data_IF_558023840924
#
_entry.id   IF_558023840924
#
_cell.length_a   1.000
_cell.length_b   1.000
_cell.length_c   1.000
_cell.angle_alpha   90.00
_cell.angle_beta   90.00
_cell.angle_gamma   90.00
#
_symmetry.space_group_name_H-M   'P 1'
#
loop_
_entity.id
_entity.type
_entity.pdbx_description
1 polymer ?
#
# COMPACT_ATOMS: atom_id res chain seq x y z
N UNK A 1 1.16 30.53 17.96
CA UNK A 1 1.32 29.54 17.36
C UNK A 1 0.14 29.06 16.92
N UNK A 2 -0.51 28.55 15.66
CA UNK A 2 -1.48 28.16 14.85
C UNK A 2 -1.93 26.68 15.47
N UNK A 3 -2.94 26.05 16.23
CA UNK A 3 -3.37 25.35 16.54
C UNK A 3 -3.87 24.00 15.05
N UNK A 4 -3.43 22.90 14.92
CA UNK A 4 -3.20 22.27 14.05
C UNK A 4 -5.29 21.67 14.04
N UNK A 5 -5.78 21.67 13.10
CA UNK A 5 -6.99 20.44 12.73
C UNK A 5 -7.20 19.70 13.17
N UNK A 6 -8.05 18.99 13.37
CA UNK A 6 -7.92 17.19 13.35
C UNK A 6 -7.53 16.62 12.30
N UNK A 7 -7.61 17.10 11.13
CA UNK A 7 -7.31 16.50 9.85
C UNK A 7 -5.55 16.68 9.76
N UNK A 8 -5.03 17.95 9.76
CA UNK A 8 -3.69 17.91 10.08
C UNK A 8 -2.85 16.98 11.32
N UNK A 9 -3.84 17.16 12.39
CA UNK A 9 -2.99 16.38 13.34
C UNK A 9 -2.74 14.68 12.96
N UNK A 10 -4.14 14.07 12.25
CA UNK A 10 -4.10 13.14 11.68
C UNK A 10 -2.93 12.69 10.74
N UNK A 11 -2.66 13.75 9.56
CA UNK A 11 -1.62 13.43 9.11
C UNK A 11 -0.41 13.94 9.39
N UNK A 12 -0.17 14.79 10.85
CA UNK A 12 1.30 14.94 11.25
C UNK A 12 1.00 12.75 11.78
N UNK A 13 0.29 12.49 12.41
CA UNK A 13 0.79 10.98 13.05
C UNK A 13 1.01 9.95 12.35
N UNK A 14 0.16 10.38 10.66
CA UNK A 14 0.08 9.18 9.89
C UNK A 14 1.77 9.20 9.27
N UNK A 15 2.64 10.87 8.78
CA UNK A 15 3.96 11.11 8.50
C UNK A 15 4.80 10.29 9.88
N UNK A 16 4.49 10.48 11.05
CA UNK A 16 5.48 9.60 12.20
C UNK A 16 5.29 8.13 12.30
N UNK A 17 4.21 7.75 11.77
CA UNK A 17 3.91 6.28 11.44
C UNK A 17 3.08 5.72 13.37
N UNK A 18 2.61 6.71 14.08
CA UNK A 18 2.17 6.53 15.22
C UNK A 18 0.91 6.98 14.84
N UNK A 19 -0.06 5.91 14.58
CA UNK A 19 -1.21 5.93 14.14
C UNK A 19 -1.74 4.44 15.13
N UNK A 20 -3.18 5.03 15.89
CA UNK A 20 -3.96 3.91 16.47
C UNK A 20 -4.90 3.40 15.51
N UNK A 21 -5.53 2.15 15.67
CA UNK A 21 -6.37 1.81 14.82
C UNK A 21 -7.53 2.54 14.67
N UNK A 22 -8.48 3.15 15.44
CA UNK A 22 -9.27 4.27 15.62
C UNK A 22 -8.59 5.75 15.19
N UNK A 23 -7.72 5.92 14.60
CA UNK A 23 -6.81 7.17 13.91
C UNK A 23 -7.33 6.99 12.41
N UNK A 24 -6.76 5.69 12.37
CA UNK A 24 -6.53 5.19 11.24
C UNK A 24 -8.32 4.40 10.32
N UNK A 25 -9.08 4.14 11.08
CA UNK A 25 -10.14 3.90 10.79
C UNK A 25 -11.32 5.48 10.69
N UNK A 26 -10.60 6.50 11.22
CA UNK A 26 -11.07 8.16 10.93
C UNK A 26 -10.76 8.43 9.74
N UNK A 27 -9.09 8.35 9.39
CA UNK A 27 -8.53 8.67 8.40
C UNK A 27 -8.94 8.26 6.94
N UNK A 28 -9.54 6.63 7.10
CA UNK A 28 -10.52 6.03 5.71
C UNK A 28 -11.78 6.37 5.83
N UNK A 29 -12.61 6.75 6.71
CA UNK A 29 -13.82 7.29 7.02
C UNK A 29 -13.98 8.93 6.30
N UNK A 30 -13.08 9.62 7.05
CA UNK A 30 -12.92 11.11 6.06
C UNK A 30 -12.58 10.91 4.63
N UNK A 31 -11.43 10.11 4.71
CA UNK A 31 -11.20 9.90 2.80
C UNK A 31 -12.18 9.64 1.93
N UNK A 32 -12.81 8.64 2.57
CA UNK A 32 -14.10 8.52 1.64
C UNK A 32 -15.06 9.52 1.27
N UNK A 33 -15.47 9.81 2.79
CA UNK A 33 -16.37 11.42 2.07
C UNK A 33 -15.47 12.24 1.65
N UNK A 34 -14.83 12.70 1.77
CA UNK A 34 -13.99 13.40 0.62
C UNK A 34 -13.84 12.86 -0.73
N UNK A 35 -14.60 11.75 -1.34
CA UNK A 35 -14.43 11.00 -2.33
C UNK A 35 -13.48 10.48 -2.67
N UNK A 36 -12.18 10.38 -1.66
CA UNK A 36 -10.95 9.34 -1.69
C UNK A 36 -11.35 8.15 -1.44
N UNK A 37 -10.19 7.50 -1.81
CA UNK A 37 -9.58 6.14 -1.79
C UNK A 37 -8.42 5.94 -1.21
N UNK A 38 -8.52 5.45 0.17
CA UNK A 38 -6.71 5.31 0.92
C UNK A 38 -6.95 4.27 1.21
N UNK A 39 -5.26 3.48 0.64
CA UNK A 39 -4.63 2.34 0.80
C UNK A 39 -3.84 2.69 2.06
N UNK A 40 -3.72 1.46 3.30
CA UNK A 40 -2.69 1.61 3.83
C UNK A 40 -2.14 0.37 4.08
N UNK A 41 -0.41 0.09 3.76
CA UNK A 41 0.40 -0.83 3.98
C UNK A 41 1.05 -1.33 5.70
N UNK A 42 -0.12 -2.65 6.36
CA UNK A 42 0.19 -2.95 7.01
C UNK A 42 1.44 -3.70 7.61
N UNK A 43 2.88 -3.92 8.27
CA UNK A 43 3.69 -4.39 8.80
C UNK A 43 4.00 -4.71 9.63
N UNK A 44 4.70 -6.06 10.31
CA UNK A 44 4.61 -6.47 11.42
C UNK A 44 6.21 -5.86 11.99
N UNK A 45 7.08 -5.09 11.31
CA UNK A 45 8.44 -4.53 11.66
C UNK A 45 8.98 -3.72 10.34
N UNK A 46 8.60 -2.10 10.30
CA UNK A 46 9.08 -1.29 9.37
C UNK A 46 10.51 -1.72 9.06
N UNK A 47 11.25 -1.78 10.03
CA UNK A 47 12.74 -2.62 9.88
C UNK A 47 13.32 -3.70 9.30
N UNK A 48 12.17 -4.78 9.16
CA UNK A 48 12.57 -5.97 8.60
C UNK A 48 12.66 -5.84 7.17
N UNK A 49 13.20 -6.95 6.47
CA UNK A 49 13.58 -6.58 5.05
C UNK A 49 12.43 -6.24 4.45
N UNK A 50 11.14 -7.35 4.80
CA UNK A 50 9.81 -6.94 4.54
C UNK A 50 9.42 -5.65 4.71
N UNK A 51 9.13 -4.84 5.60
CA UNK A 51 8.94 -3.85 6.11
C UNK A 51 9.67 -2.47 4.73
N UNK A 52 10.71 -2.94 5.30
CA UNK A 52 11.66 -1.61 4.30
C UNK A 52 11.12 -2.46 2.53
N UNK A 53 11.22 -3.42 2.67
CA UNK A 53 10.84 -3.25 0.82
C UNK A 53 9.48 -2.79 0.21
N UNK A 54 8.21 -2.99 1.88
CA UNK A 54 6.90 -2.48 1.30
C UNK A 54 7.19 -0.61 1.37
N UNK A 55 8.02 0.03 2.32
CA UNK A 55 8.36 1.33 2.51
C UNK A 55 9.19 1.46 0.96
N UNK A 56 9.56 0.83 0.54
CA UNK A 56 10.77 0.89 -0.82
C UNK A 56 9.60 1.08 -2.08
N UNK A 57 8.60 0.19 -1.71
CA UNK A 57 7.15 0.42 -2.75
C UNK A 57 6.69 1.89 -2.88
N UNK A 58 6.24 2.13 -1.47
CA UNK A 58 5.44 3.38 -1.30
C UNK A 58 5.88 4.43 -1.57
N UNK A 59 7.36 4.56 -1.37
CA UNK A 59 8.10 5.74 -1.72
C UNK A 59 8.55 5.96 -3.29
N UNK A 60 8.07 4.25 -3.85
CA UNK A 60 8.47 4.69 -5.34
C UNK A 60 7.40 5.02 -6.63
N UNK A 61 6.46 5.61 -5.94
CA UNK A 61 5.40 5.89 -6.80
C UNK A 61 5.91 7.18 -7.65
N UNK A 62 6.99 7.49 -7.62
CA UNK A 62 7.35 8.75 -7.99
C UNK A 62 8.02 7.86 -9.68
N UNK A 63 8.19 6.64 -9.50
CA UNK A 63 8.32 5.93 -10.91
C UNK A 63 7.26 5.58 -12.10
N UNK A 64 5.93 6.04 -10.95
CA UNK A 64 4.80 6.25 -12.46
C UNK A 64 4.99 7.13 -13.82
N UNK A 65 4.63 6.53 -14.80
CA UNK A 65 4.99 7.65 -15.96
C UNK A 65 3.78 8.28 -16.14
N UNK A 66 3.58 9.77 -16.50
CA UNK A 66 2.46 10.97 -16.09
C UNK A 66 1.15 10.18 -16.99
N UNK A 67 1.31 9.32 -17.33
CA UNK A 67 0.25 8.71 -18.48
C UNK A 67 -0.56 7.41 -18.26
N UNK A 68 0.14 6.92 -17.05
CA UNK A 68 0.24 5.50 -16.21
C UNK A 68 -1.31 4.66 -16.37
N UNK A 69 -2.43 5.67 -15.93
CA UNK A 69 -3.49 5.29 -16.02
C UNK A 69 -4.12 5.22 -17.12
N UNK A 70 -3.95 5.53 -18.66
CA UNK A 70 -4.14 5.68 -19.92
C UNK A 70 -3.23 4.30 -20.90
N UNK A 71 -2.05 3.71 -20.24
CA UNK A 71 -1.51 3.27 -21.05
C UNK A 71 -2.87 2.14 -21.84
N UNK A 72 -2.40 1.88 -23.11
CA UNK A 72 -3.25 1.16 -23.86
C UNK A 72 -2.77 -0.64 -23.23
N UNK A 73 -3.95 -1.33 -23.16
CA UNK A 73 -3.85 -2.60 -22.33
C UNK A 73 -2.87 -3.86 -23.25
N UNK A 74 -2.30 -3.63 -24.53
CA UNK A 74 -1.84 -4.37 -25.33
C UNK A 74 -0.05 -3.94 -24.73
N UNK A 75 -0.05 -2.54 -24.31
CA UNK A 75 1.32 -2.24 -23.49
C UNK A 75 1.31 -3.04 -22.22
N UNK A 76 -0.20 -2.49 -21.31
CA UNK A 76 0.37 -3.22 -20.26
C UNK A 76 0.71 -5.09 -20.35
N UNK A 77 0.51 -5.55 -21.35
CA UNK A 77 0.31 -7.08 -21.94
C UNK A 77 2.02 -6.90 -21.97
N UNK A 78 2.71 -6.38 -22.50
CA UNK A 78 4.12 -6.31 -23.42
C UNK A 78 5.09 -5.75 -21.72
N UNK A 79 4.47 -5.10 -21.27
CA UNK A 79 5.57 -4.92 -19.72
C UNK A 79 4.93 -5.91 -18.84
N UNK A 80 3.98 -6.36 -18.51
CA UNK A 80 3.58 -7.97 -18.27
C UNK A 80 4.85 -9.14 -18.55
N UNK A 81 4.57 -8.95 -19.70
CA UNK A 81 5.52 -9.97 -20.27
C UNK A 81 7.34 -9.77 -19.82
N UNK A 82 7.84 -8.50 -20.36
CA UNK A 82 9.15 -8.26 -19.79
C UNK A 82 9.37 -8.01 -18.40
N UNK A 83 8.05 -8.07 -17.34
CA UNK A 83 8.34 -8.35 -16.01
C UNK A 83 8.70 -9.76 -15.39
N UNK A 84 8.22 -10.63 -16.66
CA UNK A 84 8.62 -12.46 -16.30
C UNK A 84 9.78 -12.62 -17.20
N UNK A 85 10.67 -12.06 -18.16
CA UNK A 85 11.58 -11.92 -18.38
C UNK A 85 13.14 -12.27 -17.58
N UNK A 86 13.75 -12.78 -17.92
CA UNK A 86 15.00 -13.35 -16.89
C UNK A 86 16.14 -12.28 -17.06
N UNK A 87 16.04 -11.90 -18.10
CA UNK A 87 16.89 -10.41 -18.48
C UNK A 87 16.76 -8.90 -18.43
N UNK A 88 15.33 -8.73 -17.77
CA UNK A 88 15.18 -7.78 -17.50
C UNK A 88 15.82 -7.46 -16.02
N UNK A 89 16.45 -6.25 -16.26
CA UNK A 89 16.59 -5.35 -14.96
C UNK A 89 16.01 -5.03 -13.63
N UNK A 90 16.78 -5.25 -12.32
CA UNK A 90 15.89 -5.04 -10.98
C UNK A 90 15.51 -3.58 -10.76
N UNK A 91 15.72 -2.80 -11.30
CA UNK A 91 14.73 -1.21 -11.62
C UNK A 91 13.79 -0.99 -12.32
N UNK A 92 14.52 -1.84 -13.64
CA UNK A 92 12.94 -2.14 -14.98
C UNK A 92 12.34 -2.61 -14.33
N UNK A 93 12.09 -3.99 -13.54
CA UNK A 93 10.99 -4.25 -12.91
C UNK A 93 10.40 -4.06 -12.11
N UNK A 94 10.99 -2.93 -10.57
CA UNK A 94 10.38 -2.47 -10.11
C UNK A 94 9.20 -1.24 -10.75
N UNK A 95 9.86 -0.86 -11.88
CA UNK A 95 8.71 0.49 -12.66
C UNK A 95 7.77 -0.48 -13.16
N UNK A 96 7.94 -1.63 -13.98
CA UNK A 96 6.69 -2.11 -14.62
C UNK A 96 5.82 -2.75 -13.15
N UNK A 97 6.43 -3.37 -12.49
CA UNK A 97 5.46 -3.62 -10.95
C UNK A 97 4.40 -2.73 -10.33
N UNK A 98 5.19 -1.63 -10.60
CA UNK A 98 4.19 0.21 -10.13
C UNK A 98 3.57 0.34 -11.11
N UNK A 99 3.76 0.36 -12.41
CA UNK A 99 2.47 0.60 -13.23
C UNK A 99 1.52 -0.57 -13.34
N UNK A 100 1.67 -1.68 -13.20
CA UNK A 100 0.60 -2.83 -13.05
C UNK A 100 0.22 -3.11 -12.27
N UNK A 101 0.35 -2.09 -10.69
CA UNK A 101 -0.30 -1.79 -9.66
C UNK A 101 -1.02 -1.10 -9.86
N UNK A 102 -0.77 0.59 -10.58
CA UNK A 102 -1.85 1.23 -10.77
C UNK A 102 -2.63 1.73 -12.01
N UNK A 103 -2.48 0.37 -12.52
CA UNK A 103 -3.21 0.62 -13.98
C UNK A 103 -5.28 -0.13 -13.66
N UNK A 104 -4.69 -0.97 -12.88
CA UNK A 104 -6.30 -1.58 -12.72
C UNK A 104 -7.08 -2.14 -14.06
N UNK A 105 -6.07 -3.07 -14.68
CA UNK A 105 -6.84 -4.27 -16.36
C UNK A 105 -6.38 -5.30 -15.91
N UNK A 106 -7.29 -5.83 -16.16
CA UNK A 106 -7.06 -7.61 -15.99
C UNK A 106 -5.76 -8.44 -16.58
N UNK A 107 -5.25 -7.49 -17.87
CA UNK A 107 -3.87 -8.02 -18.33
C UNK A 107 -3.20 -7.81 -16.77
N UNK A 108 -2.77 -6.33 -16.39
CA UNK A 108 -2.19 -6.17 -15.12
C UNK A 108 -2.27 -7.16 -14.17
N UNK A 109 -3.16 -7.61 -13.45
CA UNK A 109 -3.84 -8.77 -12.37
C UNK A 109 -3.09 -9.96 -13.28
N UNK A 110 -3.59 -10.09 -14.13
CA UNK A 110 -2.71 -11.64 -14.72
C UNK A 110 -1.37 -11.67 -14.70
N UNK A 111 -0.48 -10.33 -15.20
CA UNK A 111 0.58 -10.86 -15.47
C UNK A 111 1.37 -10.45 -13.56
N UNK A 112 0.75 -9.77 -12.65
CA UNK A 112 1.15 -9.54 -11.13
C UNK A 112 0.71 -10.75 -10.71
N UNK A 113 -0.23 -11.54 -10.78
CA UNK A 113 -0.36 -13.21 -10.08
C UNK A 113 0.67 -13.88 -11.16
N UNK A 114 0.88 -14.34 -12.31
CA UNK A 114 2.07 -14.90 -12.79
C UNK A 114 3.39 -14.76 -12.13
N UNK A 115 4.01 -13.52 -11.92
CA UNK A 115 4.95 -12.59 -11.12
C UNK A 115 5.04 -13.56 -10.12
N UNK A 116 4.13 -13.17 -9.23
CA UNK A 116 4.17 -14.03 -7.46
C UNK A 116 4.17 -15.27 -7.70
N UNK A 117 4.74 -16.26 -8.62
CA UNK A 117 4.69 -17.75 -8.52
C UNK A 117 6.02 -18.17 -8.56
N UNK A 118 6.92 -17.11 -8.92
CA UNK A 118 8.17 -17.12 -8.98
C UNK A 118 9.17 -15.93 -9.02
N UNK A 119 9.08 -15.20 -8.05
CA UNK A 119 9.54 -13.84 -7.65
C UNK A 119 11.21 -13.97 -7.90
N UNK A 120 11.58 -13.23 -8.14
CA UNK A 120 13.11 -13.22 -8.35
C UNK A 120 14.14 -13.51 -7.36
N UNK A 121 13.26 -12.54 -6.19
CA UNK A 121 14.17 -11.92 -4.62
C UNK A 121 12.51 -11.72 -3.66
N UNK A 122 13.09 -11.55 -2.35
CA UNK A 122 12.23 -11.21 -1.57
C UNK A 122 11.63 -9.99 -1.82
N UNK A 123 12.34 -8.97 -2.15
CA UNK A 123 12.51 -7.52 -1.88
C UNK A 123 10.77 -7.90 -3.32
N UNK A 124 10.90 -8.37 -4.29
CA UNK A 124 9.69 -8.25 -5.82
C UNK A 124 8.63 -8.21 -5.19
N UNK A 125 8.93 -9.98 -4.19
CA UNK A 125 7.48 -10.96 -4.01
C UNK A 125 7.05 -10.06 -3.34
N UNK A 126 7.34 -8.85 -2.22
CA UNK A 126 6.81 -7.87 -1.29
C UNK A 126 5.85 -7.06 -2.35
N UNK A 127 6.69 -6.04 -3.57
CA UNK A 127 6.06 -5.64 -3.88
C UNK A 127 5.52 -6.17 -5.11
N UNK A 128 5.41 -7.12 -5.58
CA UNK A 128 4.79 -7.97 -6.65
C UNK A 128 3.18 -8.35 -5.82
N UNK A 129 3.33 -8.44 -4.41
CA UNK A 129 2.14 -8.67 -3.53
C UNK A 129 1.27 -7.07 -3.39
N UNK A 130 2.43 -6.12 -2.89
CA UNK A 130 1.18 -4.62 -3.04
C UNK A 130 0.92 -4.06 -4.26
N UNK A 131 1.50 -4.54 -5.37
CA UNK A 131 0.98 -4.52 -6.68
C UNK A 131 -0.12 -4.57 -7.42
N UNK A 132 -0.40 -6.13 -6.67
CA UNK A 132 -1.25 -6.44 -6.47
C UNK A 132 -2.61 -6.35 -6.02
N UNK A 133 -2.57 -6.50 -4.96
CA UNK A 133 -3.68 -5.82 -4.00
C UNK A 133 -4.31 -4.24 -3.71
N UNK A 134 -3.24 -3.63 -4.34
CA UNK A 134 -3.37 -1.92 -5.18
C UNK A 134 -4.25 -1.92 -6.38
N UNK A 135 -3.77 -2.89 -7.31
CA UNK A 135 -4.70 -3.22 -8.51
C UNK A 135 -5.62 -3.99 -8.34
N UNK A 136 -6.30 -4.43 -7.73
CA UNK A 136 -7.08 -5.09 -7.64
C UNK A 136 -8.17 -4.38 -7.03
N UNK A 137 -8.05 -3.49 -6.19
CA UNK A 137 -8.55 -2.08 -6.03
C UNK A 137 -9.03 -1.03 -6.92
N UNK A 138 -7.90 -0.75 -7.61
CA UNK A 138 -8.20 -0.15 -8.85
C UNK A 138 -8.77 -0.69 -9.85
N UNK A 139 -9.40 -1.96 -9.86
CA UNK A 139 -9.97 -2.68 -10.93
C UNK A 139 -11.31 -2.55 -10.19
N UNK A 140 -11.26 -2.25 -9.17
CA UNK A 140 -13.17 -2.18 -8.66
C UNK A 140 -12.95 -1.03 -8.34
N UNK A 141 -12.41 0.29 -8.78
CA UNK A 141 -12.95 1.27 -8.21
C UNK A 141 -12.58 2.07 -9.70
N UNK A 142 -12.08 1.93 -10.72
CA UNK A 142 -12.27 2.05 -11.60
C UNK A 142 -14.06 1.36 -12.37
N UNK A 143 -14.23 0.47 -11.81
CA UNK A 143 -15.35 0.08 -12.23
C UNK A 143 -16.78 0.76 -11.82
N UNK A 144 -15.74 1.65 -10.43
CA UNK A 144 -16.92 2.53 -9.72
C UNK A 144 -17.00 4.15 -9.81
N UNK A 145 -15.95 4.47 -10.70
CA UNK A 145 -15.59 6.17 -10.91
C UNK A 145 -14.72 6.70 -9.77
N UNK A 146 -14.71 6.50 -8.78
CA UNK A 146 -14.31 7.05 -7.41
C UNK A 146 -12.54 7.65 -7.68
N UNK A 147 -12.42 8.79 -7.10
CA UNK A 147 -11.03 9.70 -7.28
C UNK A 147 -9.93 8.84 -6.48
N UNK A 148 -8.82 8.15 -6.45
CA UNK A 148 -7.67 7.72 -5.07
C UNK A 148 -6.85 8.08 -4.48
N UNK A 149 -6.12 8.49 -3.55
CA UNK A 149 -5.15 9.06 -2.68
C UNK A 149 -4.57 8.52 -1.98
N UNK A 150 -3.02 8.60 -2.16
CA UNK A 150 -2.10 7.84 -1.20
C UNK A 150 -2.24 7.80 0.59
N UNK A 151 -1.99 6.86 1.45
CA UNK A 151 -1.64 6.52 2.53
C UNK A 151 -0.43 5.59 2.99
N UNK A 152 0.12 6.49 3.56
CA UNK A 152 1.96 5.67 4.39
C UNK A 152 1.83 4.50 4.70
N UNK A 153 3.54 3.63 4.95
CA UNK A 153 3.40 2.50 5.80
C UNK A 153 2.91 2.57 7.19
N UNK A 154 2.25 1.46 7.74
CA UNK A 154 1.71 1.25 9.13
C UNK A 154 2.07 0.43 9.84
N UNK A 155 2.98 0.68 11.04
CA UNK A 155 3.33 -0.16 11.71
C UNK A 155 1.89 -1.19 12.66
N UNK A 156 2.02 -2.34 12.07
CA UNK A 156 1.17 -2.72 12.77
C UNK A 156 1.19 -3.61 14.50
N UNK A 157 2.52 -2.94 14.97
CA UNK A 157 2.68 -3.51 16.74
C UNK A 157 1.68 -1.96 17.63
N UNK A 158 1.30 -2.78 18.63
CA UNK A 158 0.17 -2.37 19.48
C UNK A 158 0.92 -2.05 20.04
N UNK A 159 1.65 -0.65 20.30
CA UNK A 159 2.05 -0.31 21.81
C UNK A 159 0.98 -1.19 23.01
N UNK A 160 2.69 -1.57 23.72
CA UNK A 160 1.73 -2.64 25.05
C UNK A 160 1.26 -1.53 26.11
N UNK A 161 1.33 -0.29 26.30
CA UNK A 161 1.20 0.61 27.11
C UNK A 161 0.01 1.33 26.74
N UNK A 162 -0.46 1.04 25.48
CA UNK A 162 -1.81 1.89 25.17
C UNK A 162 -3.19 1.19 25.20
N UNK A 163 -4.20 1.36 25.31
CA UNK A 163 -5.70 1.37 25.61
C UNK A 163 -5.98 0.12 24.93
N UNK A 164 -6.28 -1.04 25.37
CA UNK A 164 -6.86 -2.34 24.82
C UNK A 164 -7.76 -2.41 23.45
N UNK A 165 -7.49 -2.23 22.74
CA UNK A 165 -8.18 -2.89 21.05
C UNK A 165 -10.24 -3.27 21.50
N UNK A 166 -10.15 -4.43 22.63
CA UNK A 166 -11.34 -4.67 22.94
C UNK A 166 -12.39 -4.00 23.94
N UNK A 167 -12.06 -2.63 24.23
CA UNK A 167 -12.48 -2.12 24.36
C UNK A 167 -12.87 -2.07 26.36
N UNK A 168 -11.65 -3.42 26.68
CA UNK A 168 -11.83 -3.46 28.35
C UNK A 168 -10.98 -2.14 29.20
N UNK A 169 -10.78 -1.11 28.56
CA UNK A 169 -10.32 -0.08 29.42
C UNK A 169 -8.97 -0.44 29.88
N UNK A 170 -8.51 -1.35 30.00
CA UNK A 170 -7.05 -1.78 30.31
C UNK A 170 -5.82 -1.31 29.20
N UNK A 171 -4.62 -1.68 29.70
CA UNK A 171 -3.70 -1.86 28.76
C UNK A 171 -2.97 -2.99 27.53
N UNK A 172 -2.84 -2.29 27.03
CA UNK A 172 -2.72 -3.99 26.13
C UNK A 172 -2.19 -4.89 26.19
N UNK A 173 -0.88 -4.84 27.04
CA UNK A 173 -0.05 -5.58 27.81
C UNK A 173 -0.79 -6.98 28.97
N UNK A 174 -1.70 -5.93 29.75
CA UNK A 174 -2.57 -6.57 30.56
C UNK A 174 -4.29 -7.22 30.33
N UNK A 175 -4.33 -7.31 28.95
CA UNK A 175 -5.37 -7.98 28.69
C UNK A 175 -4.95 -8.69 27.11
N UNK A 176 -5.43 -8.45 25.46
CA UNK A 176 -4.93 -8.74 24.76
C UNK A 176 -3.66 -9.08 24.29
N UNK A 177 -2.89 -8.68 24.99
CA UNK A 177 -1.03 -9.23 24.81
C UNK A 177 -0.70 -9.85 25.59
N UNK A 178 -1.38 -10.47 26.66
CA UNK A 178 -1.15 -11.51 28.01
C UNK A 178 -0.58 -12.73 26.89
N UNK A 179 0.39 -13.12 26.14
CA UNK A 179 0.84 -14.50 26.03
C UNK A 179 2.28 -14.13 27.14
#
# INVERSE_FOLDING_TARGET
>A
MRRLTPLEELLAKLDSGEMSLEEMAMLTALAQEAGKSVNMTFVDDPNSPEGQAAASYVNSHHLLPPNYETVPSEQVAEQGARLLATDTPLEEKKRILMLLGHHGSKEAQEALQRYRKSPDNKELDVWARLAQDEGAQFLKERRSKKPWRRVSVLSSKIDRNSPCPCGSGRKFKKCCGLT
#
